data_IF_872883141872
#
_entry.id   IF_872883141872
#
_cell.length_a   1.000
_cell.length_b   1.000
_cell.length_c   1.000
_cell.angle_alpha   90.00
_cell.angle_beta   90.00
_cell.angle_gamma   90.00
#
_symmetry.space_group_name_H-M   'P 1'
#
loop_
_entity.id
_entity.type
_entity.pdbx_description
1 polymer ?
#
# COMPACT_ATOMS: atom_id res chain seq x y z
N UNK A 1 22.07 -16.26 -9.95
CA UNK A 1 22.29 -15.04 -9.11
C UNK A 1 21.42 -16.15 -7.79
N UNK A 2 22.00 -15.60 -6.63
CA UNK A 2 21.36 -16.18 -5.18
C UNK A 2 21.44 -15.11 -3.98
N UNK A 3 21.01 -14.07 -4.55
CA UNK A 3 19.70 -13.30 -4.21
C UNK A 3 20.00 -11.70 -4.33
N UNK A 4 18.71 -11.29 -4.61
CA UNK A 4 18.26 -9.75 -5.05
C UNK A 4 17.97 -8.73 -3.92
N UNK A 5 18.71 -7.75 -3.85
CA UNK A 5 18.16 -6.79 -2.51
C UNK A 5 17.72 -5.62 -3.56
N UNK A 6 16.18 -5.27 -2.54
CA UNK A 6 15.32 -4.51 -3.21
C UNK A 6 15.63 -2.78 -3.22
N UNK A 7 16.76 -2.77 -1.89
CA UNK A 7 17.02 -1.50 -1.67
C UNK A 7 15.74 -0.79 -1.00
N UNK A 8 15.48 0.33 -1.11
CA UNK A 8 14.53 1.18 -0.62
C UNK A 8 12.80 1.46 -1.49
N UNK A 9 13.03 0.34 -2.41
CA UNK A 9 11.83 0.27 -3.55
C UNK A 9 10.53 -0.02 -2.72
N UNK A 10 10.20 -0.62 -2.09
CA UNK A 10 8.84 -1.34 -1.54
C UNK A 10 8.81 -0.20 -0.26
N UNK A 11 9.34 0.85 0.60
CA UNK A 11 9.03 1.78 1.17
C UNK A 11 8.81 2.93 0.38
N UNK A 12 9.07 3.33 -0.88
CA UNK A 12 8.92 4.54 -1.89
C UNK A 12 7.61 4.08 -2.35
N UNK A 13 7.73 2.88 -2.69
CA UNK A 13 6.02 2.20 -3.34
C UNK A 13 5.08 2.30 -2.29
N UNK A 14 4.81 2.18 -1.20
CA UNK A 14 4.54 2.39 -0.38
C UNK A 14 4.02 4.21 -0.37
N UNK A 15 5.15 4.75 -0.14
CA UNK A 15 4.72 6.48 0.40
C UNK A 15 4.19 6.66 -0.85
N UNK A 16 4.35 6.39 -2.35
CA UNK A 16 3.91 7.03 -3.76
C UNK A 16 2.67 6.61 -3.63
N UNK A 17 2.26 5.45 -2.98
CA UNK A 17 0.61 5.19 -3.12
C UNK A 17 0.26 6.28 -1.91
N UNK A 18 0.08 6.10 -0.97
CA UNK A 18 0.04 7.24 0.05
C UNK A 18 -0.38 8.89 -0.22
N UNK A 19 0.83 9.03 -0.60
CA UNK A 19 0.80 10.08 -1.40
C UNK A 19 -0.16 10.56 -2.62
N UNK A 20 -0.59 9.65 -3.34
CA UNK A 20 -1.65 9.70 -4.60
C UNK A 20 -2.69 9.81 -3.67
N UNK A 21 -3.01 8.79 -2.94
CA UNK A 21 -4.64 8.81 -2.10
C UNK A 21 -4.84 10.28 -1.66
N UNK A 22 -3.97 10.85 -0.92
CA UNK A 22 -3.83 12.22 -0.06
C UNK A 22 -4.39 13.22 -1.52
N UNK A 23 -3.69 12.71 -2.33
CA UNK A 23 -3.80 14.20 -3.33
C UNK A 23 -5.14 13.85 -3.69
N UNK A 24 -6.00 12.59 -3.79
CA UNK A 24 -7.26 12.12 -4.64
C UNK A 24 -7.72 12.95 -3.50
N UNK A 25 -7.91 12.84 -2.41
CA UNK A 25 -8.64 13.69 -1.03
C UNK A 25 -8.22 14.51 -0.86
N UNK A 26 -7.63 15.25 -1.24
CA UNK A 26 -7.49 16.74 -1.43
C UNK A 26 -8.07 17.74 -2.60
N UNK A 27 -8.04 16.55 -3.44
CA UNK A 27 -8.36 17.34 -5.09
C UNK A 27 -10.13 17.01 -5.25
N UNK A 28 -10.67 15.92 -5.18
CA UNK A 28 -11.31 15.03 -5.49
C UNK A 28 -12.48 15.17 -4.60
N UNK A 29 -11.87 14.81 -3.12
CA UNK A 29 -13.11 14.36 -2.17
C UNK A 29 -13.41 13.10 -2.41
N UNK A 30 -12.62 12.22 -2.65
CA UNK A 30 -13.24 10.71 -3.23
C UNK A 30 -12.52 9.89 -2.62
N UNK A 31 -12.66 8.84 -2.09
CA UNK A 31 -12.02 7.63 -1.99
C UNK A 31 -11.21 6.47 -2.40
N UNK A 32 -11.58 6.55 -4.40
CA UNK A 32 -11.24 5.50 -5.21
C UNK A 32 -9.73 4.80 -4.33
N UNK A 33 -8.43 5.30 -4.47
CA UNK A 33 -7.69 4.79 -3.47
C UNK A 33 -7.67 3.39 -3.04
N UNK A 34 -8.87 3.57 -2.04
CA UNK A 34 -9.18 2.31 -1.36
C UNK A 34 -9.77 0.91 -1.84
N UNK A 35 -10.01 1.09 -3.07
CA UNK A 35 -9.67 -0.11 -3.95
C UNK A 35 -9.05 -0.66 -4.43
N UNK A 36 -8.01 -0.08 -4.24
CA UNK A 36 -6.56 -0.91 -4.59
C UNK A 36 -5.78 -1.02 -3.02
N UNK A 37 -6.52 -0.69 -2.01
CA UNK A 37 -5.91 -1.21 -0.64
C UNK A 37 -5.82 -2.85 -0.35
N UNK A 38 -5.17 -3.11 0.31
CA UNK A 38 -5.04 -4.79 0.77
C UNK A 38 -6.59 -4.55 1.66
N UNK A 39 -7.58 -6.02 1.65
CA UNK A 39 -8.76 -6.00 1.74
C UNK A 39 -8.52 -6.57 3.53
N UNK A 40 -9.51 -6.42 4.39
CA UNK A 40 -9.14 -6.48 6.01
C UNK A 40 -9.02 -7.91 6.12
N UNK A 41 -9.57 -9.03 5.16
CA UNK A 41 -9.35 -10.47 5.21
C UNK A 41 -7.75 -10.73 5.11
N UNK A 42 -7.35 -10.13 3.51
CA UNK A 42 -6.14 -10.44 3.34
C UNK A 42 -4.74 -10.24 4.57
N UNK A 43 -5.51 -8.83 5.01
CA UNK A 43 -4.28 -8.29 5.64
C UNK A 43 -4.59 -8.78 7.42
N UNK A 44 -5.49 -9.59 7.67
CA UNK A 44 -5.52 -10.47 8.95
C UNK A 44 -4.99 -11.80 8.85
N UNK A 45 -4.79 -12.19 7.73
CA UNK A 45 -4.42 -13.15 7.17
C UNK A 45 -2.47 -13.12 6.71
N UNK A 46 -1.64 -11.97 6.67
CA UNK A 46 -0.61 -11.99 7.26
C UNK A 46 -0.06 -11.65 8.85
N UNK A 47 -1.66 -11.95 9.39
CA UNK A 47 -0.85 -11.95 10.73
C UNK A 47 -2.23 -12.89 11.62
N UNK A 48 -1.61 -14.31 10.78
CA UNK A 48 -2.37 -14.95 11.95
C UNK A 48 -2.41 -15.73 13.40
N UNK A 49 -3.72 -15.63 14.23
CA UNK A 49 -2.79 -15.96 15.62
C UNK A 49 -2.25 -17.56 15.94
N UNK A 50 -1.17 -17.04 16.91
CA UNK A 50 -0.70 -18.16 17.47
C UNK A 50 -0.99 -19.11 18.36
#
# INVERSE_FOLDING_TARGET
>A
MRRISLGSAMARAALGAFVGGARELAQQGTFGFATHALSYGDANALFPPG
#
